data_IF_420872597245
#
_entry.id   IF_420872597245
#
_cell.length_a   1.000
_cell.length_b   1.000
_cell.length_c   1.000
_cell.angle_alpha   90.00
_cell.angle_beta   90.00
_cell.angle_gamma   90.00
#
_symmetry.space_group_name_H-M   'P 1'
#
loop_
_entity.id
_entity.type
_entity.pdbx_description
1 polymer ?
#
# COMPACT_ATOMS: atom_id res chain seq x y z
N UNK A 1 8.18 15.74 14.91
CA UNK A 1 8.27 14.32 14.42
C UNK A 1 7.27 13.63 15.56
N UNK A 2 6.05 12.78 15.42
CA UNK A 2 5.29 11.82 15.86
C UNK A 2 4.30 11.60 15.23
N UNK A 3 4.44 10.25 14.29
CA UNK A 3 3.34 9.83 13.81
C UNK A 3 2.71 9.05 14.39
N UNK A 4 1.53 9.87 15.68
CA UNK A 4 0.61 9.21 15.94
C UNK A 4 -0.57 8.10 15.43
N UNK A 5 -0.68 6.90 14.60
CA UNK A 5 -1.97 6.34 14.14
C UNK A 5 -2.14 5.17 15.56
N UNK A 6 -3.29 5.90 16.03
CA UNK A 6 -4.06 5.46 16.87
C UNK A 6 -5.36 4.68 16.49
N UNK A 7 -4.88 3.47 16.03
CA UNK A 7 -5.68 2.22 15.81
C UNK A 7 -4.94 0.80 16.46
N UNK A 8 -5.50 0.56 17.75
CA UNK A 8 -5.11 -0.86 18.52
C UNK A 8 -5.91 -1.61 17.94
N UNK A 9 -6.10 -2.37 16.61
CA UNK A 9 -6.77 -3.15 16.58
C UNK A 9 -6.24 -4.44 17.42
N UNK A 10 -6.72 -5.05 18.27
CA UNK A 10 -6.27 -6.62 19.17
C UNK A 10 -7.12 -7.49 18.28
N UNK A 11 -6.69 -8.47 17.87
CA UNK A 11 -7.43 -9.70 17.05
C UNK A 11 -7.24 -9.64 16.13
N UNK A 12 -6.34 -8.46 15.05
CA UNK A 12 -5.85 -8.58 13.56
C UNK A 12 -5.28 -10.20 14.00
N UNK A 13 -4.83 -11.72 13.36
CA UNK A 13 -3.85 -12.32 13.23
C UNK A 13 -2.69 -11.08 12.06
N UNK A 14 -1.41 -11.21 12.98
CA UNK A 14 -0.17 -9.96 12.54
C UNK A 14 -0.21 -10.51 11.03
N UNK A 15 -0.43 -9.44 10.46
CA UNK A 15 -0.73 -9.63 8.76
C UNK A 15 0.88 -10.14 8.38
N UNK A 16 0.93 -11.09 7.60
CA UNK A 16 1.59 -11.57 7.09
C UNK A 16 2.70 -10.71 5.83
N UNK A 17 1.31 -9.24 5.69
CA UNK A 17 2.38 -8.20 5.03
C UNK A 17 1.44 -6.86 5.79
N UNK A 18 2.57 -5.98 5.58
CA UNK A 18 2.50 -4.65 5.62
C UNK A 18 2.13 -3.90 4.15
N UNK A 19 1.11 -3.19 4.60
CA UNK A 19 0.89 -2.01 3.31
C UNK A 19 1.25 -0.83 4.26
N UNK A 20 1.80 -0.10 3.72
CA UNK A 20 2.00 1.36 3.89
C UNK A 20 1.63 2.40 3.06
N UNK A 21 1.32 3.44 3.54
CA UNK A 21 0.04 4.49 2.67
C UNK A 21 1.40 4.91 1.64
N UNK A 22 0.43 5.63 0.37
CA UNK A 22 1.04 5.76 -0.53
C UNK A 22 1.67 6.76 -0.40
N UNK A 23 3.00 7.20 -0.03
CA UNK A 23 3.55 8.66 -0.30
C UNK A 23 3.61 8.84 -2.11
N UNK A 24 3.33 10.40 -1.94
CA UNK A 24 3.76 11.13 -3.42
C UNK A 24 5.18 11.24 -4.04
N UNK A 25 5.82 10.82 -4.95
CA UNK A 25 7.02 10.95 -5.72
C UNK A 25 7.11 12.28 -5.42
N UNK A 26 8.52 13.17 -4.96
CA UNK A 26 8.66 14.46 -4.71
C UNK A 26 9.06 15.05 -6.76
N UNK A 27 8.59 14.30 -7.41
CA UNK A 27 8.48 14.41 -9.10
C UNK A 27 7.10 14.58 -9.70
N UNK A 28 5.78 14.33 -8.43
CA UNK A 28 4.70 14.60 -8.30
C UNK A 28 3.81 13.46 -9.25
N UNK A 29 4.71 13.18 -9.95
CA UNK A 29 4.13 12.32 -10.73
C UNK A 29 4.17 10.07 -10.98
N UNK A 30 4.10 10.10 -9.57
CA UNK A 30 4.53 8.77 -9.47
C UNK A 30 3.49 8.42 -7.71
N UNK A 31 2.84 7.43 -7.48
CA UNK A 31 2.70 6.70 -5.88
C UNK A 31 3.75 5.30 -6.06
N UNK A 32 4.62 5.86 -4.45
CA UNK A 32 4.97 4.62 -4.25
C UNK A 32 4.55 3.62 -2.78
N UNK A 33 4.32 2.87 -3.20
CA UNK A 33 3.81 1.61 -1.80
C UNK A 33 5.24 0.98 -1.90
N UNK A 34 5.07 0.69 0.03
CA UNK A 34 6.46 -0.03 0.15
C UNK A 34 5.57 -1.17 1.29
N UNK A 35 6.46 -1.96 1.64
CA UNK A 35 6.14 -2.48 3.34
C UNK A 35 7.37 -3.65 3.45
N UNK A 36 6.51 -4.63 4.51
CA UNK A 36 7.35 -5.50 5.00
C UNK A 36 6.61 -6.71 4.97
N UNK A 37 6.97 -8.09 4.03
CA UNK A 37 6.50 -9.56 4.40
C UNK A 37 7.25 -10.23 5.60
N UNK A 38 6.83 -11.25 6.08
CA UNK A 38 6.74 -12.16 6.86
C UNK A 38 6.39 -13.23 6.42
N UNK A 39 7.11 -14.20 5.50
CA UNK A 39 7.47 -15.05 4.14
C UNK A 39 8.13 -16.07 5.08
N UNK A 40 8.08 -17.43 4.64
CA UNK A 40 8.88 -18.41 5.00
C UNK A 40 9.79 -19.07 3.81
N UNK A 41 9.33 -18.04 2.54
CA UNK A 41 10.17 -18.34 1.54
C UNK A 41 11.28 -17.39 1.40
N UNK A 42 11.51 -16.27 2.09
CA UNK A 42 12.53 -15.68 1.58
C UNK A 42 12.53 -14.95 0.53
N UNK A 43 13.76 -14.52 0.13
CA UNK A 43 13.90 -13.33 -1.03
C UNK A 43 13.32 -14.09 -2.06
N UNK A 44 13.13 -15.19 -2.34
CA UNK A 44 12.17 -15.94 -3.72
C UNK A 44 10.37 -15.57 -3.61
N UNK A 45 9.90 -15.02 -2.70
CA UNK A 45 8.91 -14.62 -2.40
C UNK A 45 8.24 -13.34 -3.89
N UNK A 46 7.63 -13.65 -4.39
CA UNK A 46 6.96 -12.85 -4.84
C UNK A 46 5.68 -12.11 -4.89
N UNK A 47 5.32 -10.84 -4.70
CA UNK A 47 3.94 -10.26 -4.40
C UNK A 47 3.29 -10.05 -5.71
N UNK A 48 1.83 -10.17 -5.86
CA UNK A 48 0.86 -9.72 -6.57
C UNK A 48 0.00 -8.79 -6.62
N UNK A 49 0.60 -7.51 -6.93
CA UNK A 49 0.31 -6.10 -6.56
C UNK A 49 -0.80 -5.63 -7.45
N UNK A 50 -2.10 -5.88 -7.42
CA UNK A 50 -3.18 -5.69 -8.37
C UNK A 50 -4.01 -3.90 -7.54
N UNK A 51 -3.60 -3.21 -8.36
CA UNK A 51 -5.05 -1.66 -8.32
C UNK A 51 -6.04 -1.77 -9.03
N UNK A 52 -6.75 -1.48 -8.62
CA UNK A 52 -8.29 -0.92 -9.25
C UNK A 52 -8.38 0.03 -8.75
N UNK A 53 -9.06 1.32 -9.67
CA UNK A 53 -10.03 2.24 -9.60
C UNK A 53 -11.22 1.76 -9.24
N UNK A 54 -12.31 2.93 -8.66
CA UNK A 54 -13.61 2.66 -9.08
C UNK A 54 -14.42 3.26 -10.42
N UNK A 55 -13.64 3.46 -11.13
CA UNK A 55 -13.68 3.84 -12.53
C UNK A 55 -13.65 2.14 -13.48
N UNK A 56 -12.86 1.12 -12.50
CA UNK A 56 -12.97 0.12 -13.33
C UNK A 56 -11.96 -0.63 -13.86
N UNK A 57 -10.83 0.26 -14.15
CA UNK A 57 -9.23 0.12 -14.04
C UNK A 57 -8.58 -0.51 -13.74
N UNK A 58 -8.10 -2.23 -14.28
CA UNK A 58 -6.99 -2.20 -13.02
C UNK A 58 -5.70 -2.65 -13.89
N UNK A 59 -4.56 -2.49 -12.77
CA UNK A 59 -3.73 -2.62 -13.05
C UNK A 59 -2.63 -3.94 -12.21
N UNK A 60 -1.64 -4.46 -13.06
CA UNK A 60 -0.88 -5.92 -12.34
C UNK A 60 0.61 -5.98 -12.45
N UNK A 61 0.65 -6.17 -11.22
CA UNK A 61 1.92 -5.93 -11.34
C UNK A 61 2.93 -6.88 -10.05
N UNK A 62 4.09 -8.04 -10.34
CA UNK A 62 4.62 -8.85 -9.72
C UNK A 62 6.03 -8.27 -9.26
N UNK A 63 6.09 -8.29 -7.67
CA UNK A 63 7.09 -6.77 -7.22
C UNK A 63 7.81 -8.27 -6.23
N UNK A 64 9.21 -8.53 -6.57
CA UNK A 64 9.95 -9.40 -5.70
C UNK A 64 10.31 -8.29 -4.55
N UNK A 65 10.01 -9.59 -3.61
CA UNK A 65 10.61 -9.19 -2.06
C UNK A 65 11.88 -9.48 -1.85
N UNK A 66 13.12 -8.60 -1.72
CA UNK A 66 14.36 -8.46 -1.15
C UNK A 66 14.46 -8.20 0.54
N UNK A 67 15.59 -8.55 1.12
CA UNK A 67 15.97 -8.83 2.60
C UNK A 67 17.42 -7.23 2.58
N UNK A 68 16.70 -6.73 4.10
CA UNK A 68 17.86 -5.38 3.92
C UNK A 68 18.14 -5.81 5.56
N UNK A 69 18.62 -6.88 5.81
CA UNK A 69 18.86 -7.28 7.34
C UNK A 69 17.99 -7.01 8.29
N UNK A 70 16.74 -6.09 8.58
CA UNK A 70 15.53 -6.24 9.61
C UNK A 70 14.49 -7.24 9.04
N UNK A 71 14.51 -7.96 7.95
CA UNK A 71 13.66 -8.82 7.18
C UNK A 71 13.10 -8.80 5.99
N UNK A 72 11.86 -8.74 5.38
CA UNK A 72 11.46 -9.11 4.09
C UNK A 72 11.03 -7.80 3.50
N UNK A 73 11.58 -7.40 2.20
CA UNK A 73 11.08 -5.89 2.15
C UNK A 73 10.40 -5.92 0.79
N UNK A 74 9.50 -4.93 0.41
CA UNK A 74 8.86 -5.33 -0.87
C UNK A 74 8.51 -3.42 -1.63
N UNK A 75 8.69 -2.95 -2.44
CA UNK A 75 8.22 -1.72 -2.81
C UNK A 75 8.20 -1.44 -4.29
N UNK A 76 6.76 -0.55 -4.96
CA UNK A 76 6.40 -0.32 -6.13
C UNK A 76 6.19 1.11 -6.37
N UNK A 77 6.86 1.14 -7.40
CA UNK A 77 6.49 2.87 -7.83
C UNK A 77 5.34 2.64 -9.20
N UNK A 78 3.77 3.59 -9.26
CA UNK A 78 3.21 3.22 -9.98
C UNK A 78 3.14 4.55 -10.94
N UNK A 79 3.35 5.19 -11.92
CA UNK A 79 2.72 6.69 -12.70
C UNK A 79 1.59 6.64 -12.26
N UNK A 80 1.40 7.41 -11.87
CA UNK A 80 0.29 8.35 -12.07
C UNK A 80 -0.20 8.87 -13.24
N UNK A 81 0.02 8.77 -14.71
CA UNK A 81 -0.59 8.48 -15.73
C UNK A 81 -1.51 7.92 -16.20
N UNK A 82 -1.35 6.70 -15.62
CA UNK A 82 -2.13 5.84 -15.32
C UNK A 82 -3.43 5.71 -14.72
N UNK A 83 -3.41 6.64 -13.34
CA UNK A 83 -4.65 6.91 -13.03
C UNK A 83 -5.46 8.20 -13.04
N UNK A 84 -6.47 7.99 -13.05
CA UNK A 84 -7.37 9.71 -13.27
C UNK A 84 -7.24 10.07 -11.69
N UNK A 85 -7.13 11.71 -11.76
CA UNK A 85 -7.66 12.49 -10.53
C UNK A 85 -8.80 12.20 -10.05
N UNK A 86 -9.06 11.97 -8.87
CA UNK A 86 -10.35 11.34 -7.96
C UNK A 86 -10.50 10.01 -7.98
N UNK A 87 -9.83 9.10 -8.39
CA UNK A 87 -9.88 7.94 -8.47
C UNK A 87 -10.34 7.02 -6.49
N UNK A 88 -10.78 6.39 -6.16
CA UNK A 88 -10.39 5.53 -5.14
C UNK A 88 -9.51 4.43 -5.39
N UNK A 89 -8.68 4.28 -5.02
CA UNK A 89 -7.50 3.06 -5.31
C UNK A 89 -7.83 2.21 -4.08
N UNK A 90 -8.21 0.75 -4.74
CA UNK A 90 -7.87 -0.33 -3.99
C UNK A 90 -6.59 -1.17 -4.35
N UNK A 91 -5.92 -1.30 -3.67
CA UNK A 91 -4.95 -1.69 -3.57
C UNK A 91 -4.91 -3.77 -3.35
N UNK A 92 -4.80 -4.78 -3.95
CA UNK A 92 -4.51 -5.98 -3.67
C UNK A 92 -3.24 -6.57 -3.61
N UNK A 93 -2.75 -6.94 -2.16
CA UNK A 93 -1.34 -7.24 -2.45
C UNK A 93 -1.55 -9.25 -1.80
N UNK A 94 -0.89 -9.81 -2.60
CA UNK A 94 -0.96 -11.25 -1.91
C UNK A 94 0.46 -12.19 -2.59
N UNK A 95 0.84 -12.96 -1.78
CA UNK A 95 1.81 -14.08 -2.50
C UNK A 95 1.35 -14.46 -3.50
N UNK A 96 2.38 -14.88 -4.67
CA UNK A 96 2.03 -16.03 -5.57
C UNK A 96 2.37 -17.52 -5.22
N UNK A 97 3.52 -17.17 -3.92
CA UNK A 97 4.14 -18.77 -3.65
C UNK A 97 3.01 -19.18 -2.01
N UNK A 98 2.74 -17.82 -1.62
CA UNK A 98 2.05 -18.03 -0.26
C UNK A 98 0.65 -17.89 -0.61
N UNK A 99 -0.52 -17.99 -1.18
CA UNK A 99 -1.72 -17.40 -1.27
C UNK A 99 -2.45 -17.31 0.02
N UNK A 100 -2.07 -18.08 1.26
CA UNK A 100 -2.77 -17.42 2.56
C UNK A 100 -2.26 -16.03 2.92
N UNK A 101 -1.49 -15.50 2.10
CA UNK A 101 -0.79 -14.40 2.40
C UNK A 101 -1.35 -13.30 1.82
N UNK A 102 -2.19 -12.20 2.00
CA UNK A 102 -2.93 -11.50 1.40
C UNK A 102 -3.24 -9.86 2.03
N UNK A 103 -3.17 -9.55 1.68
CA UNK A 103 -3.80 -8.22 2.22
C UNK A 103 -4.45 -6.98 1.39
N UNK A 104 -5.61 -6.55 1.79
CA UNK A 104 -6.76 -5.47 0.84
C UNK A 104 -6.37 -4.00 1.67
N UNK A 105 -6.11 -2.90 0.93
CA UNK A 105 -6.38 -1.64 1.15
C UNK A 105 -6.85 -0.63 0.32
N UNK A 106 -7.73 0.07 0.76
CA UNK A 106 -8.39 1.41 -0.21
C UNK A 106 -7.86 2.67 0.35
N UNK A 107 -7.96 3.66 -0.69
CA UNK A 107 -6.97 5.18 -0.19
C UNK A 107 -7.75 5.79 -1.18
N UNK A 108 -8.41 7.08 -0.74
CA UNK A 108 -8.28 8.14 -1.36
C UNK A 108 -7.45 8.48 -2.15
N UNK A 109 -7.63 8.97 -3.78
CA UNK A 109 -6.53 9.34 -4.32
C UNK A 109 -6.78 10.74 -5.13
N UNK A 110 -6.73 12.25 -4.02
CA UNK A 110 -6.87 13.65 -4.41
C UNK A 110 -5.56 14.43 -5.20
N UNK A 111 -5.77 14.48 -6.30
CA UNK A 111 -4.77 15.29 -7.00
C UNK A 111 -4.22 16.50 -6.18
N UNK A 112 -4.22 17.06 -4.46
CA UNK A 112 -4.36 18.09 -4.28
C UNK A 112 -3.61 18.11 -3.05
N UNK A 113 -3.02 19.15 -2.36
CA UNK A 113 -1.71 18.78 -1.13
C UNK A 113 -3.09 19.02 -0.35
N UNK A 114 -2.89 17.84 0.36
CA UNK A 114 -3.33 17.49 1.67
C UNK A 114 -3.60 18.69 2.62
N UNK A 115 -4.36 19.70 2.72
CA UNK A 115 -4.78 20.62 3.85
C UNK A 115 -6.19 19.64 4.27
N UNK A 116 -5.32 18.96 5.78
CA UNK A 116 -7.08 18.24 6.27
C UNK A 116 -7.37 19.65 7.58
N UNK A 117 -8.48 20.56 7.33
CA UNK A 117 -8.86 21.20 8.15
C UNK A 117 -9.34 20.89 9.34
N UNK A 118 -8.85 20.89 10.41
CA UNK A 118 -9.62 20.19 11.76
C UNK A 118 -10.73 20.94 11.83
N UNK A 119 -11.39 19.36 12.02
CA UNK A 119 -12.92 19.75 12.29
C UNK A 119 -13.08 19.37 14.19
N UNK A 120 -13.51 20.61 14.95
CA UNK A 120 -13.55 20.11 16.27
C UNK A 120 -15.03 19.18 16.28
N UNK A 121 -14.59 18.11 17.46
CA UNK A 121 -15.64 17.46 17.61
C UNK A 121 -16.11 18.51 18.36
N UNK A 122 -18.00 19.10 18.06
CA UNK A 122 -18.50 19.70 19.13
C UNK A 122 -19.27 19.27 19.96
N UNK A 123 -19.10 19.79 21.34
CA UNK A 123 -19.17 19.44 22.92
C UNK A 123 -20.83 18.52 23.27
#
# INVERSE_FOLDING_TARGET
>A
MDNFSIFTVSGIPKSNITLNLPANDPEENALWFSGQANTGNGPSENLLFIVSSDSGKKARYTVPVYQNGRGYFWNITLKKSAITPYNFLSVNVSSVTSPEIRIERTFLYNNEPAYYPYNPVSP
#
